data_IF_237472281040
#
_entry.id   IF_237472281040
#
_cell.length_a   1.000
_cell.length_b   1.000
_cell.length_c   1.000
_cell.angle_alpha   90.00
_cell.angle_beta   90.00
_cell.angle_gamma   90.00
#
_symmetry.space_group_name_H-M   'P 1'
#
loop_
_entity.id
_entity.type
_entity.pdbx_description
1 polymer ?
#
# COMPACT_ATOMS: atom_id res chain seq x y z
N UNK A 1 -8.74 1.24 -15.44
CA UNK A 1 -9.17 0.36 -14.61
C UNK A 1 -8.09 -0.45 -14.31
N UNK A 2 -7.13 -0.35 -13.72
CA UNK A 2 -6.33 -2.14 -13.00
C UNK A 2 -7.07 -2.37 -12.34
N UNK A 3 -7.59 -3.52 -12.72
CA UNK A 3 -8.49 -4.45 -11.78
C UNK A 3 -7.28 -5.33 -10.59
N UNK A 4 -7.14 -5.00 -9.97
CA UNK A 4 -6.34 -5.93 -8.48
C UNK A 4 -6.79 -7.27 -9.13
N UNK A 5 -5.99 -7.82 -8.85
CA UNK A 5 -6.26 -9.55 -9.31
C UNK A 5 -6.83 -10.37 -8.04
N UNK A 6 -6.40 -9.63 -7.17
CA UNK A 6 -7.23 -10.85 -5.82
C UNK A 6 -8.92 -9.87 -5.29
N UNK A 7 -9.42 -8.89 -6.07
CA UNK A 7 -10.45 -7.90 -5.81
C UNK A 7 -11.65 -9.18 -6.20
N UNK A 8 -11.75 -10.18 -6.78
CA UNK A 8 -11.80 -11.76 -7.01
C UNK A 8 -11.80 -12.69 -6.55
N UNK A 9 -10.97 -13.31 -5.51
CA UNK A 9 -10.80 -13.92 -4.32
C UNK A 9 -11.72 -13.78 -3.64
N UNK A 10 -12.64 -15.12 -3.14
CA UNK A 10 -13.69 -14.85 -2.01
C UNK A 10 -12.68 -14.96 -0.93
N UNK A 11 -13.10 -13.67 0.26
CA UNK A 11 -12.24 -13.52 1.61
C UNK A 11 -13.10 -14.35 2.42
N UNK A 12 -12.62 -15.70 2.76
CA UNK A 12 -13.39 -16.23 4.07
C UNK A 12 -13.31 -15.04 5.22
N UNK A 13 -14.30 -15.78 5.80
CA UNK A 13 -14.27 -14.61 7.35
C UNK A 13 -12.68 -14.52 7.78
N UNK A 14 -11.94 -15.65 7.65
CA UNK A 14 -10.45 -15.22 8.63
C UNK A 14 -10.18 -14.34 7.40
N UNK A 15 -10.30 -14.83 6.00
CA UNK A 15 -8.87 -13.99 5.26
C UNK A 15 -9.50 -12.36 5.63
N UNK A 16 -10.74 -12.13 5.42
CA UNK A 16 -11.24 -10.74 5.52
C UNK A 16 -10.98 -10.33 6.93
N UNK A 17 -10.83 -10.81 7.93
CA UNK A 17 -10.37 -10.81 9.14
C UNK A 17 -9.38 -10.21 9.08
N UNK A 18 -8.25 -10.90 8.68
CA UNK A 18 -6.95 -10.63 8.50
C UNK A 18 -6.24 -9.39 7.84
N UNK A 19 -7.20 -9.21 6.91
CA UNK A 19 -7.13 -7.94 5.65
C UNK A 19 -7.49 -6.36 6.67
N UNK A 20 -8.73 -7.00 7.08
CA UNK A 20 -9.48 -5.53 7.90
C UNK A 20 -7.83 -5.10 9.16
N UNK A 21 -7.67 -5.84 9.71
CA UNK A 21 -6.60 -6.01 11.04
C UNK A 21 -5.39 -5.23 9.70
N UNK A 22 -4.92 -5.67 9.23
CA UNK A 22 -3.55 -5.12 8.02
C UNK A 22 -4.05 -3.64 7.52
N UNK A 23 -5.24 -3.43 7.10
CA UNK A 23 -5.44 -2.66 6.65
C UNK A 23 -5.71 -1.30 7.84
N UNK A 24 -6.08 -1.89 9.24
CA UNK A 24 -6.02 -0.78 10.61
C UNK A 24 -4.90 -0.64 11.11
N UNK A 25 -3.89 -1.53 10.78
CA UNK A 25 -2.69 -1.14 11.14
C UNK A 25 -1.76 -0.29 10.17
N UNK A 26 -2.18 -0.27 8.92
CA UNK A 26 -1.84 1.24 7.89
C UNK A 26 -2.55 2.04 8.08
N UNK A 27 -3.62 2.04 8.42
CA UNK A 27 -4.41 3.76 8.74
C UNK A 27 -4.18 4.53 10.11
N UNK A 28 -3.71 3.06 11.03
CA UNK A 28 -2.63 3.46 12.58
C UNK A 28 -1.11 4.32 12.18
N UNK A 29 -1.01 3.25 11.65
CA UNK A 29 0.46 3.90 11.18
C UNK A 29 0.50 5.39 10.13
N UNK A 30 -0.38 5.41 9.23
CA UNK A 30 -0.44 6.85 8.36
C UNK A 30 -0.98 8.01 9.32
N UNK A 31 -1.92 7.68 10.50
CA UNK A 31 -2.45 8.78 11.51
C UNK A 31 -1.62 8.80 12.38
N UNK A 32 -0.55 8.36 12.88
CA UNK A 32 0.72 8.82 13.91
C UNK A 32 1.23 9.51 13.20
N UNK A 33 1.71 9.70 11.73
CA UNK A 33 2.44 10.26 11.06
C UNK A 33 2.22 11.81 10.86
N UNK A 34 2.93 12.27 10.71
CA UNK A 34 2.56 14.21 10.30
C UNK A 34 3.27 14.42 9.14
N UNK A 35 3.26 13.48 8.01
CA UNK A 35 3.42 13.36 6.96
C UNK A 35 2.71 12.38 6.27
N UNK A 36 2.81 12.17 5.07
CA UNK A 36 2.36 10.99 4.00
C UNK A 36 3.38 9.82 4.01
N UNK A 37 3.06 8.65 4.10
CA UNK A 37 3.94 7.31 4.21
C UNK A 37 4.88 7.29 2.99
N UNK A 38 6.14 7.12 2.76
CA UNK A 38 6.83 6.67 2.12
C UNK A 38 6.16 5.08 1.78
N UNK A 39 7.35 4.25 0.53
CA UNK A 39 6.36 3.66 -0.19
C UNK A 39 7.22 2.55 1.12
N UNK A 40 8.39 2.91 1.55
CA UNK A 40 8.99 1.84 2.45
C UNK A 40 8.80 1.23 3.94
N UNK A 41 7.84 2.63 4.17
CA UNK A 41 7.27 2.81 5.50
C UNK A 41 5.64 1.62 5.27
N UNK A 42 5.28 1.89 4.04
CA UNK A 42 4.26 1.47 3.25
C UNK A 42 4.81 -0.74 3.86
N UNK A 43 5.51 -0.79 2.88
CA UNK A 43 5.80 -1.98 2.65
C UNK A 43 5.99 -2.48 4.59
N UNK A 44 6.80 -1.68 5.16
CA UNK A 44 6.93 -2.16 6.48
C UNK A 44 6.15 -2.53 7.14
N UNK A 45 5.06 -1.49 7.07
CA UNK A 45 3.49 -1.80 7.67
C UNK A 45 2.51 -2.88 7.04
N UNK A 46 2.60 -2.90 5.86
CA UNK A 46 2.43 -4.54 5.09
C UNK A 46 3.11 -5.63 5.79
N UNK A 47 3.94 -5.28 6.47
CA UNK A 47 5.04 -6.79 6.04
C UNK A 47 5.25 -7.46 4.53
N UNK A 48 5.86 -6.28 3.89
CA UNK A 48 6.12 -6.90 2.43
C UNK A 48 7.97 -6.75 2.91
N UNK A 49 8.26 -8.03 2.72
CA UNK A 49 9.92 -8.46 2.93
C UNK A 49 9.91 -7.95 1.12
N UNK A 50 10.82 -6.58 1.30
CA UNK A 50 11.11 -6.51 0.25
C UNK A 50 12.66 -7.65 -0.67
N UNK A 51 12.57 -8.47 -0.92
CA UNK A 51 13.25 -9.73 -1.47
C UNK A 51 13.76 -8.38 -2.64
N UNK A 52 15.19 -7.88 -2.27
CA UNK A 52 16.06 -7.37 -3.42
C UNK A 52 16.44 -8.19 -3.99
N UNK A 53 15.47 -9.09 -4.75
CA UNK A 53 15.65 -9.44 -6.48
C UNK A 53 16.36 -8.61 -6.78
N UNK A 54 17.56 -8.21 -7.05
CA UNK A 54 18.43 -7.37 -8.12
C UNK A 54 17.81 -8.07 -9.30
N UNK A 55 16.95 -7.29 -10.11
CA UNK A 55 16.52 -7.39 -11.33
C UNK A 55 17.21 -6.89 -12.12
N UNK A 56 18.20 -7.20 -13.17
CA UNK A 56 19.30 -6.63 -13.80
C UNK A 56 18.45 -5.43 -14.83
N UNK A 57 19.11 -4.13 -14.39
CA UNK A 57 18.77 -2.76 -14.90
C UNK A 57 18.31 -3.20 -16.60
N UNK A 58 17.29 -3.52 -16.86
CA UNK A 58 16.75 -3.00 -17.93
C UNK A 58 14.82 -3.27 -18.17
N UNK A 59 14.64 -2.13 -17.64
CA UNK A 59 13.70 -1.98 -17.14
C UNK A 59 12.96 -0.71 -15.82
N UNK A 60 13.82 0.70 -16.10
CA UNK A 60 13.48 1.74 -15.48
C UNK A 60 12.60 2.20 -15.85
N UNK A 61 11.75 2.36 -15.40
CA UNK A 61 10.44 3.01 -15.41
C UNK A 61 9.48 2.72 -14.66
N UNK A 62 10.16 3.08 -12.87
CA UNK A 62 10.02 3.72 -11.56
C UNK A 62 8.84 4.52 -12.10
N UNK A 63 7.76 4.45 -12.33
CA UNK A 63 6.99 5.67 -12.81
C UNK A 63 6.81 6.51 -11.67
N UNK A 64 7.42 7.91 -11.11
CA UNK A 64 6.55 8.06 -10.26
C UNK A 64 5.78 8.66 -10.33
N UNK A 65 4.71 8.29 -9.13
CA UNK A 65 3.41 8.78 -9.16
C UNK A 65 3.28 10.09 -8.75
N UNK A 66 2.89 10.79 -9.51
CA UNK A 66 2.73 12.74 -9.14
C UNK A 66 1.85 12.48 -7.80
N UNK A 67 2.43 13.06 -6.61
CA UNK A 67 1.69 13.10 -5.27
C UNK A 67 0.37 14.05 -5.48
N UNK A 68 -0.37 13.47 -5.17
CA UNK A 68 -1.56 13.77 -5.39
C UNK A 68 -1.74 14.63 -3.79
N UNK A 69 -1.33 15.86 -4.14
CA UNK A 69 -1.66 16.14 -2.63
C UNK A 69 -3.33 16.51 -2.21
N UNK A 70 -3.66 15.94 -1.52
CA UNK A 70 -4.93 15.70 -0.27
C UNK A 70 -5.90 17.18 -0.77
N UNK A 71 -6.21 17.66 -1.25
CA UNK A 71 -7.09 18.87 -1.07
C UNK A 71 -7.82 18.53 -0.39
N UNK A 72 -8.50 19.16 0.61
CA UNK A 72 -9.59 18.89 1.93
C UNK A 72 -11.06 19.27 1.00
N UNK A 73 -11.85 18.29 0.90
CA UNK A 73 -13.08 18.20 0.21
C UNK A 73 -14.23 17.95 1.00
N UNK A 74 -14.30 19.21 1.98
CA UNK A 74 -15.10 19.15 3.23
C UNK A 74 -15.95 20.48 3.07
N UNK A 75 -17.28 20.71 2.19
CA UNK A 75 -17.86 21.62 2.02
C UNK A 75 -18.95 21.53 2.53
#
# INVERSE_FOLDING_TARGET
MTTDPHAGAELTDDALQHEIELVGDLVVAASASERPLTDDEIDQALGIERAHCAVPADGATHRSHPQRAWTRQNA
#
